data_IF_840000422261
#
_entry.id   IF_840000422261
#
_cell.length_a   1.000
_cell.length_b   1.000
_cell.length_c   1.000
_cell.angle_alpha   90.00
_cell.angle_beta   90.00
_cell.angle_gamma   90.00
#
_symmetry.space_group_name_H-M   'P 1'
#
loop_
_entity.id
_entity.type
_entity.pdbx_description
1 polymer ?
#
# COMPACT_ATOMS: atom_id res chain seq x y z
N UNK A 1 -39.82 46.43 -34.19
CA UNK A 1 -40.10 46.24 -32.41
C UNK A 1 -40.05 44.36 -32.48
N UNK A 2 -38.50 43.80 -31.87
CA UNK A 2 -38.57 42.39 -31.49
C UNK A 2 -37.75 42.03 -30.73
N UNK A 3 -37.78 41.82 -29.09
CA UNK A 3 -36.87 41.64 -28.39
C UNK A 3 -37.47 41.63 -26.88
N UNK A 4 -37.90 40.57 -26.47
CA UNK A 4 -39.12 39.99 -25.14
C UNK A 4 -39.07 38.84 -24.28
N UNK A 5 -38.50 37.64 -25.34
CA UNK A 5 -39.23 36.55 -24.64
C UNK A 5 -38.13 35.73 -24.51
N UNK A 6 -37.36 35.93 -25.24
CA UNK A 6 -35.67 34.65 -24.87
C UNK A 6 -34.68 35.07 -24.03
N UNK A 7 -34.49 36.43 -23.55
CA UNK A 7 -33.56 37.09 -22.58
C UNK A 7 -34.20 36.51 -21.31
N UNK A 8 -35.66 36.40 -20.78
CA UNK A 8 -36.81 35.76 -19.60
C UNK A 8 -35.75 34.86 -19.08
N UNK A 9 -36.45 33.65 -20.25
CA UNK A 9 -35.71 32.15 -20.21
C UNK A 9 -34.63 31.99 -19.35
N UNK A 10 -33.44 32.37 -20.21
CA UNK A 10 -32.30 32.00 -19.62
C UNK A 10 -31.86 32.80 -18.61
N UNK A 11 -32.00 33.77 -17.80
CA UNK A 11 -32.07 34.51 -16.47
C UNK A 11 -32.33 33.79 -15.53
N UNK A 12 -33.75 33.15 -16.03
CA UNK A 12 -34.52 32.30 -14.72
C UNK A 12 -33.45 31.24 -14.66
N UNK A 13 -32.99 30.10 -15.67
CA UNK A 13 -32.33 28.72 -15.46
C UNK A 13 -30.73 29.03 -15.03
N UNK A 14 -30.21 30.16 -14.72
CA UNK A 14 -28.76 30.89 -14.23
C UNK A 14 -29.15 31.54 -12.93
N UNK A 15 -30.48 31.67 -12.61
CA UNK A 15 -30.11 31.79 -11.01
C UNK A 15 -30.78 30.29 -10.21
N UNK A 16 -31.63 29.86 -11.17
CA UNK A 16 -31.94 28.43 -10.92
C UNK A 16 -30.38 27.47 -10.46
N UNK A 17 -29.67 27.53 -11.23
CA UNK A 17 -28.15 27.21 -10.83
C UNK A 17 -27.14 27.82 -10.46
N UNK A 18 -27.69 29.04 -10.24
CA UNK A 18 -27.05 29.90 -8.64
C UNK A 18 -27.54 29.46 -7.67
N UNK A 19 -28.69 29.17 -7.49
CA UNK A 19 -29.08 28.87 -5.91
C UNK A 19 -28.95 27.82 -5.73
N UNK A 20 -28.84 26.20 -6.79
CA UNK A 20 -28.56 24.86 -6.33
C UNK A 20 -26.85 24.77 -5.98
N UNK A 21 -26.22 25.80 -6.84
CA UNK A 21 -24.80 25.85 -6.35
C UNK A 21 -24.53 26.37 -4.87
N UNK A 22 -25.32 27.27 -4.52
CA UNK A 22 -25.37 28.15 -3.04
C UNK A 22 -25.53 27.01 -1.84
N UNK A 23 -26.80 26.61 -2.20
CA UNK A 23 -27.27 25.01 -1.17
C UNK A 23 -26.22 24.16 -1.52
N UNK A 24 -25.57 23.89 -2.05
CA UNK A 24 -24.35 22.80 -2.17
C UNK A 24 -23.18 23.41 -1.95
N UNK A 25 -23.01 23.70 -0.06
CA UNK A 25 -21.54 23.47 0.50
C UNK A 25 -21.47 22.65 0.35
N UNK A 26 -20.53 22.38 -0.51
CA UNK A 26 -19.58 20.97 -0.21
C UNK A 26 -18.83 20.69 0.99
N UNK A 27 -19.11 19.98 1.63
CA UNK A 27 -18.32 19.74 2.97
C UNK A 27 -17.06 19.68 2.92
N UNK A 28 -16.13 20.82 2.67
CA UNK A 28 -14.93 20.62 2.53
C UNK A 28 -13.85 20.52 3.64
N UNK A 29 -14.66 19.89 4.99
CA UNK A 29 -13.88 18.94 6.07
C UNK A 29 -13.68 18.01 5.57
N UNK A 30 -13.54 16.77 4.37
CA UNK A 30 -12.92 15.78 3.54
C UNK A 30 -12.05 16.21 2.80
N UNK A 31 -11.48 17.15 2.86
CA UNK A 31 -10.54 17.64 1.57
C UNK A 31 -9.34 18.19 2.35
N UNK A 32 -8.91 18.56 3.57
CA UNK A 32 -8.56 19.15 4.60
C UNK A 32 -6.96 18.00 4.57
N UNK A 33 -6.81 16.38 4.14
CA UNK A 33 -5.50 15.91 4.41
C UNK A 33 -4.93 15.62 2.76
N UNK A 34 -5.14 16.49 1.95
CA UNK A 34 -3.96 16.24 0.61
C UNK A 34 -3.17 16.70 0.92
N UNK A 35 -1.84 16.91 0.76
CA UNK A 35 -0.81 17.09 0.41
C UNK A 35 -0.72 17.54 -0.78
N UNK A 36 -0.45 18.85 -0.96
CA UNK A 36 -0.67 19.21 -2.06
C UNK A 36 -0.04 18.80 -3.73
N UNK A 37 -0.47 17.95 -4.03
CA UNK A 37 0.56 17.95 -5.62
C UNK A 37 -0.06 18.89 -6.66
N UNK A 38 1.61 19.78 -6.96
CA UNK A 38 1.21 20.54 -8.41
C UNK A 38 0.58 19.68 -9.39
N UNK A 39 -0.37 19.77 -9.30
CA UNK A 39 -1.04 19.08 -10.64
C UNK A 39 -0.47 19.57 -12.04
N UNK A 40 0.50 19.10 -12.81
CA UNK A 40 0.97 19.19 -13.90
C UNK A 40 -0.53 19.81 -14.91
N UNK A 41 -0.96 21.41 -15.08
CA UNK A 41 -1.71 22.20 -15.81
C UNK A 41 -1.86 21.28 -17.20
N UNK A 42 -1.10 20.81 -18.01
CA UNK A 42 -1.34 19.66 -18.88
C UNK A 42 -1.83 18.45 -18.47
N UNK A 43 -1.46 17.48 -17.88
CA UNK A 43 -2.23 16.65 -17.17
C UNK A 43 -3.99 16.76 -17.19
N UNK A 44 -3.83 17.97 -16.53
CA UNK A 44 -5.63 18.44 -16.09
C UNK A 44 -6.29 18.67 -17.51
N UNK A 45 -5.97 18.95 -18.43
CA UNK A 45 -6.07 19.63 -19.87
C UNK A 45 -6.31 18.42 -20.93
N UNK A 46 -5.66 16.97 -20.93
CA UNK A 46 -5.63 16.23 -21.63
C UNK A 46 -6.37 14.98 -21.62
N UNK A 47 -7.16 14.69 -20.09
CA UNK A 47 -8.11 13.94 -19.60
C UNK A 47 -10.16 14.64 -19.73
N UNK A 48 -10.26 16.52 -20.19
CA UNK A 48 -11.25 16.39 -20.08
C UNK A 48 -12.03 16.46 -21.62
N UNK A 49 -12.83 16.30 -21.70
CA UNK A 49 -13.56 16.40 -23.08
C UNK A 49 -14.06 17.48 -23.22
N UNK A 50 -13.12 17.64 -24.88
CA UNK A 50 -13.65 18.67 -25.57
C UNK A 50 -15.02 19.27 -25.64
N UNK A 51 -15.51 20.35 -24.76
CA UNK A 51 -16.69 21.11 -24.43
C UNK A 51 -16.36 22.46 -23.92
N UNK A 52 -16.37 23.59 -24.86
CA UNK A 52 -15.54 24.71 -24.84
C UNK A 52 -16.31 26.06 -24.12
N UNK A 53 -17.30 25.10 -23.08
CA UNK A 53 -17.36 25.93 -22.12
C UNK A 53 -16.88 25.62 -20.88
N UNK A 54 -16.13 24.48 -20.47
CA UNK A 54 -15.87 24.06 -19.12
C UNK A 54 -14.18 24.65 -18.99
N UNK A 55 -13.53 24.94 -19.73
CA UNK A 55 -12.40 25.17 -19.98
C UNK A 55 -12.22 27.09 -19.59
N UNK A 56 -13.17 27.62 -20.01
CA UNK A 56 -13.56 28.94 -19.77
C UNK A 56 -14.01 28.99 -17.90
N UNK A 57 -14.50 27.89 -17.28
CA UNK A 57 -15.33 28.14 -16.28
C UNK A 57 -14.07 27.57 -15.26
N UNK A 58 -13.39 26.84 -15.81
CA UNK A 58 -11.59 26.48 -14.74
C UNK A 58 -11.04 27.58 -14.90
N UNK A 59 -10.56 28.17 -15.98
CA UNK A 59 -9.86 29.49 -15.69
C UNK A 59 -9.87 30.48 -15.40
N UNK A 60 -11.17 30.59 -15.12
CA UNK A 60 -12.32 32.06 -14.65
C UNK A 60 -11.94 31.38 -12.82
N UNK A 61 -12.18 29.89 -12.68
CA UNK A 61 -11.78 29.20 -10.99
C UNK A 61 -10.40 29.16 -10.63
N UNK A 62 -9.51 29.27 -11.57
CA UNK A 62 -8.13 29.27 -10.68
C UNK A 62 -7.62 30.17 -10.88
N UNK A 63 -7.78 31.14 -11.65
CA UNK A 63 -7.61 32.91 -11.73
C UNK A 63 -8.42 33.73 -10.57
N UNK A 64 -9.81 33.41 -10.34
CA UNK A 64 -10.27 33.20 -9.02
C UNK A 64 -9.55 33.02 -7.69
N UNK A 65 -9.16 32.11 -7.56
CA UNK A 65 -8.26 31.61 -6.44
C UNK A 65 -6.85 32.19 -6.61
N UNK A 66 -6.18 32.63 -7.52
CA UNK A 66 -4.70 33.31 -7.56
C UNK A 66 -5.25 34.76 -6.95
N UNK A 67 -6.36 35.05 -7.75
CA UNK A 67 -6.84 36.90 -6.99
C UNK A 67 -7.31 36.95 -5.82
N UNK A 68 -8.22 36.14 -5.27
CA UNK A 68 -8.27 35.82 -3.88
C UNK A 68 -6.90 35.57 -2.87
N UNK A 69 -6.08 34.90 -2.92
CA UNK A 69 -4.74 34.76 -2.02
C UNK A 69 -4.08 35.90 -2.13
N UNK A 70 -3.83 36.70 -3.43
CA UNK A 70 -3.10 38.29 -3.36
C UNK A 70 -3.94 39.18 -2.39
N UNK A 71 -5.20 38.97 -2.04
CA UNK A 71 -6.42 39.99 -1.26
C UNK A 71 -5.97 39.58 -0.10
N UNK A 72 -6.34 38.37 -0.03
CA UNK A 72 -6.09 38.05 1.87
C UNK A 72 -4.85 38.25 2.43
N UNK A 73 -3.87 38.27 1.45
CA UNK A 73 -2.26 38.61 1.99
C UNK A 73 -2.16 39.80 2.29
N UNK A 74 -2.96 40.93 2.11
CA UNK A 74 -2.62 42.41 2.15
C UNK A 74 -3.23 43.12 3.75
N UNK A 75 -4.51 42.43 3.85
CA UNK A 75 -5.65 43.00 4.90
C UNK A 75 -5.29 42.19 6.24
N UNK A 76 -4.75 41.26 6.79
CA UNK A 76 -4.56 40.41 7.69
C UNK A 76 -3.18 40.38 7.93
N UNK A 77 -2.46 41.02 8.95
CA UNK A 77 -1.16 41.14 9.56
C UNK A 77 -1.34 39.63 10.35
N UNK A 78 -0.76 38.48 9.11
CA UNK A 78 -0.29 37.58 10.29
C UNK A 78 0.83 37.31 10.48
N UNK A 79 -0.06 37.06 11.64
CA UNK A 79 1.28 36.58 12.51
C UNK A 79 1.79 35.25 11.92
N UNK A 80 2.78 35.84 11.25
CA UNK A 80 4.17 34.52 10.86
C UNK A 80 4.88 34.00 12.01
N UNK A 81 3.69 33.26 12.53
CA UNK A 81 4.33 31.96 13.24
C UNK A 81 5.12 31.17 12.33
N UNK A 82 6.33 31.17 12.13
CA UNK A 82 7.28 30.90 11.62
C UNK A 82 7.29 29.18 12.21
N UNK A 83 7.56 28.65 11.47
CA UNK A 83 7.79 26.93 11.66
C UNK A 83 8.31 26.36 12.14
N UNK A 84 7.88 27.04 13.55
CA UNK A 84 8.23 25.59 14.85
C UNK A 84 7.30 24.74 13.85
N UNK A 85 8.43 23.69 13.65
CA UNK A 85 8.01 22.21 12.87
C UNK A 85 7.39 22.01 13.63
N UNK A 86 5.83 21.61 13.78
CA UNK A 86 5.07 20.67 15.12
C UNK A 86 5.75 19.40 14.77
N UNK A 87 6.71 19.08 15.07
CA UNK A 87 7.13 17.84 14.83
C UNK A 87 5.55 16.96 15.57
N UNK A 88 4.84 16.43 14.58
CA UNK A 88 3.96 15.16 14.18
C UNK A 88 5.20 13.94 14.59
N UNK A 89 5.56 13.97 15.56
CA UNK A 89 5.95 12.46 16.06
C UNK A 89 5.19 11.69 14.76
N UNK A 90 5.65 11.09 13.71
CA UNK A 90 5.16 10.02 13.01
C UNK A 90 5.01 9.03 13.82
N UNK A 91 4.15 8.70 14.41
CA UNK A 91 3.91 7.13 15.08
C UNK A 91 5.02 6.05 14.46
N UNK A 92 5.52 5.31 14.44
CA UNK A 92 5.98 4.05 14.03
C UNK A 92 5.69 3.12 15.12
N UNK A 93 5.13 1.91 14.31
CA UNK A 93 4.80 0.53 14.68
C UNK A 93 5.78 -0.17 14.54
N UNK A 94 6.33 -1.29 15.35
CA UNK A 94 7.09 -2.18 14.76
C UNK A 94 6.25 -3.71 15.87
N UNK A 95 5.50 -4.33 14.87
CA UNK A 95 4.50 -5.52 15.24
C UNK A 95 5.36 -6.35 15.35
N UNK A 96 5.29 -7.50 16.69
CA UNK A 96 5.79 -8.69 16.15
C UNK A 96 4.60 -9.51 15.84
N UNK A 97 5.16 -10.17 14.49
CA UNK A 97 4.57 -11.17 14.04
C UNK A 97 4.61 -12.81 14.42
N UNK A 98 5.53 -12.61 14.98
CA UNK A 98 6.17 -14.23 15.11
C UNK A 98 5.00 -15.48 15.19
N UNK A 99 4.46 -15.48 16.28
CA UNK A 99 3.19 -16.21 16.54
C UNK A 99 2.25 -15.82 15.50
N UNK A 100 1.81 -15.20 14.68
CA UNK A 100 0.59 -14.81 14.22
C UNK A 100 0.63 -14.20 12.83
N UNK A 101 0.66 -15.24 11.56
CA UNK A 101 0.19 -14.87 9.65
C UNK A 101 -0.97 -14.13 9.92
N UNK A 102 -0.52 -12.70 9.88
CA UNK A 102 -1.88 -11.95 9.09
C UNK A 102 -2.13 -11.25 8.28
N UNK A 103 -1.25 -11.36 7.35
CA UNK A 103 -0.75 -10.77 6.12
C UNK A 103 -1.02 -11.11 5.21
N UNK A 104 -2.13 -10.69 4.75
CA UNK A 104 -2.80 -11.35 3.20
C UNK A 104 -1.89 -11.23 1.87
N UNK A 105 -0.94 -11.87 1.54
CA UNK A 105 -0.18 -12.09 0.33
C UNK A 105 -1.02 -12.72 -0.75
N UNK A 106 -1.64 -13.51 -0.32
CA UNK A 106 -2.91 -14.01 -1.41
C UNK A 106 -3.83 -13.61 -2.05
N UNK A 107 -3.93 -11.75 -1.65
CA UNK A 107 -4.87 -11.01 -2.22
C UNK A 107 -6.33 -11.79 -2.02
N UNK A 108 -6.60 -12.29 -1.02
CA UNK A 108 -8.08 -12.76 -0.82
C UNK A 108 -9.14 -12.14 -0.37
N UNK A 109 -8.72 -10.52 -0.13
CA UNK A 109 -9.46 -9.23 -0.07
C UNK A 109 -9.58 -8.48 -1.45
N UNK A 110 -8.86 -8.95 -2.33
CA UNK A 110 -9.23 -8.31 -4.07
C UNK A 110 -8.05 -6.93 -3.52
N UNK A 111 -7.20 -6.85 -2.57
CA UNK A 111 -6.38 -5.74 -2.51
C UNK A 111 -5.22 -5.97 -3.49
N UNK A 112 -4.49 -5.68 -4.23
CA UNK A 112 -3.12 -6.20 -4.90
C UNK A 112 -1.85 -5.96 -4.02
N UNK A 113 -1.19 -6.39 -3.75
CA UNK A 113 -0.43 -6.79 -2.51
C UNK A 113 1.28 -6.05 -3.68
N UNK A 114 1.87 -5.04 -3.50
CA UNK A 114 2.87 -4.37 -3.88
C UNK A 114 4.26 -5.26 -3.06
N UNK A 115 5.19 -5.57 -3.38
CA UNK A 115 6.41 -5.98 -3.03
C UNK A 115 7.89 -5.29 -3.70
N UNK A 116 8.36 -5.12 -2.88
CA UNK A 116 9.95 -4.87 -3.13
C UNK A 116 10.65 -6.11 -3.46
N UNK A 117 11.32 -6.10 -4.59
CA UNK A 117 13.21 -7.07 -4.15
C UNK A 117 13.59 -7.28 -3.16
N UNK A 118 13.39 -8.37 -2.27
CA UNK A 118 14.27 -8.46 -1.06
C UNK A 118 15.38 -7.78 -0.85
N UNK A 119 16.06 -7.36 0.00
CA UNK A 119 17.30 -7.34 0.90
C UNK A 119 17.84 -8.32 1.78
N UNK A 120 19.15 -8.64 1.50
CA UNK A 120 19.67 -9.69 2.67
C UNK A 120 20.88 -9.28 3.51
N UNK A 121 20.52 -8.85 4.30
CA UNK A 121 22.25 -8.57 5.57
C UNK A 121 22.68 -9.92 6.03
N UNK A 122 23.82 -9.75 5.49
CA UNK A 122 24.21 -11.40 5.47
C UNK A 122 24.81 -11.20 7.33
N UNK A 123 25.36 -10.32 8.01
CA UNK A 123 26.17 -10.11 8.91
C UNK A 123 25.05 -10.53 10.04
N UNK A 124 23.77 -10.81 9.59
CA UNK A 124 22.58 -10.28 10.77
C UNK A 124 21.69 -11.46 10.84
N UNK A 125 21.41 -12.33 9.51
CA UNK A 125 20.80 -13.27 8.83
C UNK A 125 19.42 -12.75 8.24
N UNK A 126 19.24 -11.27 8.33
CA UNK A 126 17.77 -10.82 8.02
C UNK A 126 17.38 -10.74 6.79
N UNK A 127 16.02 -10.45 6.63
CA UNK A 127 15.62 -11.04 5.30
C UNK A 127 14.70 -9.18 5.35
N UNK A 128 14.90 -8.38 4.77
CA UNK A 128 13.88 -7.39 4.36
C UNK A 128 13.80 -6.79 3.11
N UNK A 129 12.32 -6.46 3.20
CA UNK A 129 10.70 -6.27 2.03
C UNK A 129 9.84 -5.24 2.35
N UNK A 130 10.45 -4.77 1.33
CA UNK A 130 9.37 -3.52 1.28
C UNK A 130 8.01 -3.77 1.19
N UNK A 131 6.62 -3.46 1.31
CA UNK A 131 5.40 -4.16 1.08
C UNK A 131 4.66 -2.23 0.82
N UNK A 132 3.86 -2.66 -0.24
CA UNK A 132 2.79 -1.55 -0.24
C UNK A 132 1.93 -1.94 -0.58
N UNK A 133 0.60 -1.61 -0.04
CA UNK A 133 -0.72 -1.56 0.06
C UNK A 133 -1.35 -3.13 0.18
N UNK A 134 -0.40 -3.49 1.60
CA UNK A 134 -1.19 -5.29 1.27
C UNK A 134 -1.86 -4.92 2.95
N UNK A 135 -3.00 -5.75 2.61
CA UNK A 135 -3.96 -6.13 3.54
C UNK A 135 -3.45 -7.03 4.73
N UNK A 136 -3.96 -6.40 6.09
CA UNK A 136 -3.64 -6.76 7.44
C UNK A 136 -4.69 -6.93 8.27
N UNK A 137 -5.17 -8.50 8.43
CA UNK A 137 -5.85 -9.05 9.32
C UNK A 137 -5.73 -8.33 11.01
N UNK A 138 -6.48 -7.73 11.40
CA UNK A 138 -6.49 -7.76 12.51
C UNK A 138 -7.69 -8.06 13.90
N UNK A 139 -7.91 -8.66 13.34
CA UNK A 139 -9.13 -9.86 14.11
C UNK A 139 -8.66 -10.28 15.22
N UNK A 140 -7.33 -11.12 14.95
CA UNK A 140 -6.11 -10.88 16.41
C UNK A 140 -6.28 -10.10 16.94
N UNK A 141 -5.80 -9.76 18.09
CA UNK A 141 -5.67 -9.04 19.25
C UNK A 141 -4.39 -9.19 19.26
N UNK A 142 -3.21 -10.09 18.99
CA UNK A 142 -2.22 -9.72 18.75
C UNK A 142 -1.69 -9.08 17.73
N UNK A 143 -2.19 -7.99 17.13
CA UNK A 143 -1.34 -7.61 16.11
C UNK A 143 -1.77 -5.80 16.50
N UNK A 144 -3.57 -6.15 16.85
CA UNK A 144 -3.95 -4.80 17.19
C UNK A 144 -4.04 -4.32 18.17
N UNK A 145 -3.84 -5.15 19.68
CA UNK A 145 -3.25 -4.56 20.78
C UNK A 145 -1.65 -4.50 20.94
N UNK A 146 -1.01 -4.44 20.25
CA UNK A 146 0.58 -4.36 19.50
C UNK A 146 0.43 -2.74 19.41
N UNK A 147 -0.38 -1.98 18.28
CA UNK A 147 -0.58 -1.01 17.61
C UNK A 147 -1.47 -0.10 19.38
N UNK A 148 -2.25 -0.85 19.67
CA UNK A 148 -2.91 0.02 21.02
C UNK A 148 -2.54 0.30 22.02
N UNK A 149 -1.38 -0.56 22.34
CA UNK A 149 -0.30 -0.59 23.60
C UNK A 149 0.21 0.85 23.58
N UNK A 150 0.87 1.09 21.91
CA UNK A 150 1.63 2.52 21.85
C UNK A 150 0.77 3.40 21.58
N UNK A 151 -0.38 3.49 20.83
CA UNK A 151 -1.12 4.30 20.58
C UNK A 151 -2.63 4.04 20.88
N UNK A 152 -3.44 4.26 22.14
CA UNK A 152 -5.02 3.85 22.41
C UNK A 152 -5.67 4.95 21.52
N UNK A 153 -5.08 6.28 21.24
CA UNK A 153 -6.25 6.85 20.10
C UNK A 153 -5.85 6.31 18.64
N UNK A 154 -4.95 5.57 17.75
CA UNK A 154 -5.09 5.19 16.64
C UNK A 154 -6.30 4.95 15.92
N UNK A 155 -6.25 5.31 15.03
CA UNK A 155 -7.37 4.94 13.62
C UNK A 155 -8.20 3.30 13.48
N UNK A 156 -7.27 2.44 13.97
CA UNK A 156 -7.47 1.18 14.16
C UNK A 156 -7.74 0.63 15.66
N UNK A 157 -8.21 1.46 16.42
CA UNK A 157 -9.09 1.41 17.96
C UNK A 157 -10.62 1.38 17.27
N UNK A 158 -10.79 0.29 16.98
CA UNK A 158 -12.51 0.17 16.39
C UNK A 158 -12.94 -1.34 16.78
N UNK A 159 -14.02 -1.44 18.00
CA UNK A 159 -14.38 -2.82 18.09
C UNK A 159 -15.26 -3.46 17.82
N UNK A 160 -15.14 -4.03 16.86
CA UNK A 160 -15.33 -4.96 15.75
C UNK A 160 -13.68 -5.48 14.79
N UNK A 161 -14.48 -6.67 14.54
CA UNK A 161 -13.31 -7.52 13.25
C UNK A 161 -12.59 -5.90 12.04
N UNK A 162 -11.77 -5.82 12.25
CA UNK A 162 -10.94 -5.07 11.09
C UNK A 162 -10.17 -5.92 10.69
N UNK A 163 -10.18 -5.17 9.09
CA UNK A 163 -8.99 -5.85 8.02
C UNK A 163 -8.45 -4.20 8.02
N UNK A 164 -6.72 -3.65 7.39
CA UNK A 164 -6.44 -2.42 7.11
C UNK A 164 -5.77 -2.63 6.65
N UNK A 165 -5.21 -1.74 5.61
CA UNK A 165 -4.61 -1.51 4.39
C UNK A 165 -3.26 -0.62 4.92
N UNK A 166 -1.84 -1.44 4.78
CA UNK A 166 -0.78 -0.77 5.15
C UNK A 166 -0.27 -0.67 3.83
N UNK A 167 -0.76 1.14 3.40
CA UNK A 167 0.08 1.50 2.34
C UNK A 167 1.28 1.10 1.94
N UNK A 168 2.41 1.44 3.18
CA UNK A 168 3.53 1.40 3.22
C UNK A 168 3.56 0.89 4.38
N UNK A 169 4.62 -0.56 4.27
CA UNK A 169 5.10 -1.11 5.20
C UNK A 169 6.40 -1.68 4.90
N UNK A 170 7.09 -2.45 5.70
CA UNK A 170 8.60 -2.99 5.98
C UNK A 170 8.46 -4.56 6.55
N UNK A 171 8.53 -5.41 5.86
CA UNK A 171 8.74 -7.13 6.40
C UNK A 171 9.90 -7.00 7.16
N UNK A 172 10.58 -7.50 7.97
CA UNK A 172 11.45 -7.91 8.32
C UNK A 172 11.56 -9.40 9.51
N UNK A 173 12.41 -10.36 8.68
CA UNK A 173 12.54 -12.24 8.92
C UNK A 173 14.06 -12.01 9.48
N UNK A 174 13.94 -12.09 10.65
CA UNK A 174 15.19 -12.45 10.87
C UNK A 174 15.81 -13.67 11.18
N UNK A 175 17.16 -14.45 11.81
CA UNK A 175 17.59 -15.73 11.76
C UNK A 175 17.25 -16.25 11.14
N UNK A 176 17.04 -15.87 9.44
CA UNK A 176 17.31 -16.78 8.11
C UNK A 176 18.01 -18.13 7.99
N UNK A 177 17.35 -18.91 7.80
CA UNK A 177 18.25 -20.63 7.45
C UNK A 177 18.36 -20.20 5.89
N UNK A 178 17.45 -19.99 5.47
CA UNK A 178 18.02 -19.68 3.82
C UNK A 178 16.67 -19.18 2.86
N UNK A 179 16.54 -18.42 1.87
CA UNK A 179 15.82 -17.91 0.72
C UNK A 179 15.74 -18.36 -0.30
N UNK A 180 14.28 -18.31 -0.58
CA UNK A 180 14.35 -18.71 -2.58
C UNK A 180 13.43 -17.77 -2.92
N UNK A 181 13.99 -17.31 -3.95
CA UNK A 181 12.68 -15.91 -4.96
C UNK A 181 12.85 -16.31 -6.44
N UNK A 182 11.65 -16.25 -6.78
CA UNK A 182 11.47 -16.34 -7.97
C UNK A 182 10.78 -15.08 -8.51
N UNK A 183 11.20 -14.60 -9.52
CA UNK A 183 10.38 -13.52 -10.27
C UNK A 183 9.82 -13.55 -11.53
N UNK A 184 8.85 -13.28 -11.67
CA UNK A 184 8.13 -13.72 -13.07
C UNK A 184 8.21 -11.94 -13.49
N UNK A 185 8.99 -11.88 -14.89
CA UNK A 185 9.18 -10.56 -15.40
C UNK A 185 9.23 -10.69 -16.77
N UNK A 186 8.11 -10.45 -17.72
CA UNK A 186 7.55 -10.31 -19.00
C UNK A 186 7.20 -11.68 -19.04
N UNK A 187 6.85 -12.21 -18.48
CA UNK A 187 6.52 -14.05 -18.47
C UNK A 187 7.74 -14.82 -18.64
N UNK A 188 8.47 -14.47 -18.11
CA UNK A 188 10.11 -15.31 -18.15
C UNK A 188 10.21 -15.12 -16.46
N UNK A 189 10.62 -16.45 -16.44
CA UNK A 189 11.16 -16.70 -14.96
C UNK A 189 12.31 -16.90 -14.69
N UNK A 190 12.92 -16.08 -13.57
CA UNK A 190 14.34 -15.62 -12.92
C UNK A 190 14.06 -16.36 -11.64
N UNK A 191 15.39 -17.13 -11.30
CA UNK A 191 15.56 -17.95 -9.80
C UNK A 191 16.99 -16.71 -8.88
N UNK A 192 16.40 -17.33 -8.23
CA UNK A 192 17.95 -16.77 -6.60
C UNK A 192 17.60 -17.87 -5.66
N UNK A 193 18.95 -18.68 -5.78
CA UNK A 193 18.64 -19.66 -4.25
C UNK A 193 19.61 -19.58 -3.71
N UNK A 194 19.54 -19.58 -1.84
CA UNK A 194 20.23 -19.26 -1.11
C UNK A 194 20.90 -20.19 -0.60
N UNK A 195 20.80 -21.30 -1.24
CA UNK A 195 21.02 -23.12 -0.70
C UNK A 195 20.05 -23.21 0.40
N UNK A 196 19.27 -24.40 -0.29
CA UNK A 196 18.29 -25.22 0.83
C UNK A 196 18.62 -25.54 2.12
N UNK A 197 18.83 -24.97 3.23
CA UNK A 197 18.89 -25.71 4.59
C UNK A 197 18.77 -25.38 5.39
N UNK A 198 18.18 -26.51 6.21
CA UNK A 198 17.08 -25.91 7.37
C UNK A 198 16.80 -27.29 8.28
N UNK A 199 17.14 -27.26 9.72
CA UNK A 199 16.43 -28.33 10.60
C UNK A 199 15.07 -28.10 10.96
N UNK A 200 14.59 -29.19 11.53
CA UNK A 200 13.40 -29.66 12.06
C UNK A 200 13.11 -28.30 12.99
N UNK A 201 11.43 -27.99 12.91
CA UNK A 201 11.08 -26.79 13.73
C UNK A 201 11.59 -25.18 13.18
N UNK A 202 12.57 -25.05 12.17
CA UNK A 202 12.46 -23.83 11.37
C UNK A 202 11.38 -23.45 10.80
N UNK A 203 10.74 -22.34 10.83
CA UNK A 203 9.56 -22.22 10.40
C UNK A 203 9.83 -21.46 8.66
N UNK A 204 8.76 -22.10 8.07
CA UNK A 204 8.73 -21.51 6.40
C UNK A 204 7.48 -20.16 6.59
N UNK A 205 7.60 -19.10 5.90
CA UNK A 205 7.05 -18.28 5.20
C UNK A 205 6.90 -18.27 4.05
N UNK A 206 5.97 -17.92 3.03
CA UNK A 206 5.59 -17.20 1.33
C UNK A 206 5.77 -15.77 1.28
N UNK A 207 6.11 -15.19 0.72
CA UNK A 207 5.23 -13.59 0.72
C UNK A 207 6.27 -13.00 -0.70
N UNK A 208 5.09 -11.85 -0.95
CA UNK A 208 5.72 -11.44 -2.24
C UNK A 208 4.14 -10.86 -2.69
N UNK A 209 4.14 -10.36 -4.44
CA UNK A 209 2.87 -9.83 -4.82
C UNK A 209 3.91 -8.98 -6.06
N UNK A 210 2.86 -8.02 -6.50
CA UNK A 210 3.56 -7.14 -7.89
C UNK A 210 4.63 -6.43 -7.16
N UNK A 211 5.51 -6.31 -8.35
CA UNK A 211 7.21 -5.68 -8.00
C UNK A 211 6.26 -3.82 -7.84
N UNK A 212 7.20 -3.35 -7.00
CA UNK A 212 6.92 -1.76 -6.51
C UNK A 212 7.53 -0.75 -7.66
N UNK A 213 8.44 -1.56 -8.59
CA UNK A 213 9.21 -0.98 -9.50
C UNK A 213 9.44 -1.25 -10.81
N UNK A 214 8.73 -2.51 -11.03
CA UNK A 214 9.29 -3.38 -12.37
C UNK A 214 7.64 -3.41 -13.01
N UNK A 215 7.40 -2.86 -13.97
CA UNK A 215 5.72 -3.46 -14.74
C UNK A 215 6.15 -4.93 -15.02
N UNK A 216 4.87 -5.59 -14.85
CA UNK A 216 4.77 -6.96 -15.66
C UNK A 216 5.37 -7.56 -14.92
N UNK A 217 5.86 -7.51 -13.46
CA UNK A 217 6.86 -8.36 -12.57
C UNK A 217 5.84 -8.96 -11.19
N UNK A 218 6.23 -9.87 -10.90
CA UNK A 218 5.30 -10.55 -9.60
C UNK A 218 6.62 -11.26 -9.38
N UNK A 219 6.82 -10.56 -7.83
CA UNK A 219 7.75 -11.53 -6.69
C UNK A 219 7.46 -12.76 -5.85
N UNK A 220 7.75 -13.93 -5.97
CA UNK A 220 7.60 -14.95 -5.08
C UNK A 220 8.53 -14.81 -4.30
N UNK A 221 8.83 -15.11 -2.84
CA UNK A 221 9.52 -15.41 -2.17
C UNK A 221 9.26 -16.44 -0.59
N UNK A 222 10.14 -17.34 -0.68
CA UNK A 222 10.20 -18.23 -0.07
C UNK A 222 11.06 -18.28 1.43
N UNK A 223 10.90 -18.01 2.54
CA UNK A 223 12.29 -18.00 3.52
C UNK A 223 11.59 -18.74 4.64
N UNK A 224 12.62 -19.14 5.06
CA UNK A 224 12.68 -20.36 6.43
C UNK A 224 13.92 -20.01 7.45
N UNK A 225 13.38 -20.01 8.41
CA UNK A 225 13.92 -18.81 9.34
C UNK A 225 13.75 -19.63 10.97
N UNK A 226 14.28 -18.94 12.14
CA UNK A 226 13.91 -19.46 13.11
C UNK A 226 14.88 -18.19 14.21
N UNK A 227 14.04 -17.15 13.77
CA UNK A 227 13.79 -15.96 14.60
C UNK A 227 12.80 -15.23 14.21
N UNK A 228 12.61 -14.26 14.89
CA UNK A 228 11.57 -13.44 14.42
C UNK A 228 10.95 -12.69 13.50
N UNK A 229 9.66 -12.24 13.20
CA UNK A 229 9.29 -12.01 11.87
C UNK A 229 8.12 -10.68 12.72
N UNK A 230 8.72 -9.24 12.02
CA UNK A 230 8.28 -7.97 12.26
C UNK A 230 7.62 -7.76 11.27
N UNK A 231 6.36 -6.65 11.43
CA UNK A 231 6.38 -5.69 10.29
C UNK A 231 6.45 -4.00 10.80
N UNK A 232 6.93 -3.16 10.12
CA UNK A 232 7.47 -1.95 10.17
C UNK A 232 6.28 -1.01 9.70
N UNK A 233 5.66 -0.39 10.07
CA UNK A 233 4.58 0.63 9.75
C UNK A 233 4.19 2.26 10.44
N UNK A 234 4.05 3.10 9.76
CA UNK A 234 3.57 4.40 10.64
C UNK A 234 2.22 4.72 10.55
N UNK A 235 1.35 5.47 11.52
CA UNK A 235 0.66 5.36 11.80
C UNK A 235 -0.65 5.65 10.35
N UNK A 236 0.41 7.33 9.78
CA UNK A 236 -0.27 7.45 8.58
C UNK A 236 -0.28 6.62 7.58
N UNK A 237 0.23 5.73 7.50
CA UNK A 237 0.13 4.62 6.18
C UNK A 237 -0.84 3.52 6.63
N UNK A 238 -1.85 3.61 7.43
CA UNK A 238 -2.40 3.14 7.81
C UNK A 238 -3.90 3.40 7.34
N UNK A 239 -5.12 2.59 6.48
CA UNK A 239 -5.70 2.74 6.05
C UNK A 239 -7.12 1.58 6.65
N UNK A 240 -8.20 1.90 7.50
CA UNK A 240 -9.56 0.85 7.65
C UNK A 240 -9.46 0.62 6.55
N UNK A 241 -9.64 -1.30 6.29
CA UNK A 241 -10.46 -1.15 4.84
C UNK A 241 -11.48 -2.01 5.08
N UNK A 242 -11.92 -3.04 5.91
CA UNK A 242 -12.80 -3.61 5.95
C UNK A 242 -13.27 -3.62 7.65
N UNK A 243 -14.55 -3.55 8.20
CA UNK A 243 -15.32 -2.83 9.51
C UNK A 243 -15.91 -3.91 9.32
N UNK A 244 -16.24 -5.31 10.32
CA UNK A 244 -16.95 -6.23 10.36
C UNK A 244 -17.59 -6.65 8.77
N UNK A 245 -18.40 -6.76 8.52
CA UNK A 245 -18.73 -6.57 6.94
C UNK A 245 -19.13 -5.46 6.37
N UNK A 246 -18.45 -4.12 6.79
CA UNK A 246 -18.74 -3.14 5.78
C UNK A 246 -17.35 -2.81 5.35
N UNK A 247 -17.19 -2.82 3.94
CA UNK A 247 -16.22 -2.38 3.20
C UNK A 247 -15.69 -0.60 3.14
N UNK A 248 -14.65 -0.02 3.34
CA UNK A 248 -14.64 1.44 3.68
C UNK A 248 -14.14 1.79 2.08
N UNK A 249 -13.92 1.18 1.12
CA UNK A 249 -12.88 2.15 0.35
C UNK A 249 -13.58 1.79 -1.18
N UNK A 250 -15.30 1.54 -0.92
CA UNK A 250 -16.02 1.53 -2.03
C UNK A 250 -16.40 0.63 -3.02
N UNK A 251 -15.74 -0.49 -2.14
CA UNK A 251 -15.83 -1.96 -2.53
C UNK A 251 -15.27 -2.47 -3.83
N UNK A 252 -15.67 -3.29 -4.95
CA UNK A 252 -14.92 -3.84 -6.02
C UNK A 252 -14.68 -2.72 -6.59
N UNK A 253 -15.49 -1.38 -6.84
CA UNK A 253 -15.05 0.19 -7.79
C UNK A 253 -13.91 0.81 -7.04
N UNK A 254 -13.78 0.48 -5.73
CA UNK A 254 -12.98 1.15 -4.67
C UNK A 254 -11.63 0.38 -4.69
N UNK A 255 -11.29 -0.60 -4.84
CA UNK A 255 -10.24 -1.20 -4.59
C UNK A 255 -9.83 -1.44 -5.89
N UNK A 256 -10.46 -1.45 -7.15
CA UNK A 256 -10.34 -1.50 -8.59
C UNK A 256 -9.36 -0.50 -8.69
N UNK A 257 -9.51 0.94 -8.21
CA UNK A 257 -9.37 2.43 -8.16
C UNK A 257 -8.03 2.36 -7.53
N UNK A 258 -7.75 1.53 -6.37
CA UNK A 258 -6.62 1.71 -5.99
C UNK A 258 -5.59 1.27 -6.67
N UNK A 259 -5.66 -0.62 -6.71
CA UNK A 259 -4.73 -1.17 -7.58
C UNK A 259 -4.46 -0.24 -8.87
N UNK A 260 -5.42 -0.14 -9.42
CA UNK A 260 -4.87 0.67 -10.87
C UNK A 260 -4.06 2.41 -10.82
N UNK A 261 -4.78 2.79 -9.82
CA UNK A 261 -3.84 3.83 -9.45
C UNK A 261 -2.01 3.48 -9.14
N UNK A 262 -1.83 2.38 -8.11
CA UNK A 262 -0.58 1.61 -8.04
C UNK A 262 0.32 1.27 -9.07
N UNK A 263 -0.59 0.17 -10.05
CA UNK A 263 0.02 0.02 -11.43
C UNK A 263 0.69 1.49 -12.21
N UNK A 264 -0.36 2.37 -11.99
CA UNK A 264 -0.12 3.80 -13.04
C UNK A 264 1.19 4.00 -12.18
N UNK A 265 1.38 4.23 -11.05
CA UNK A 265 3.04 4.72 -10.28
C UNK A 265 3.87 3.94 -10.87
N UNK A 266 3.60 2.80 -10.40
CA UNK A 266 4.74 1.49 -11.16
C UNK A 266 5.32 1.62 -12.70
N UNK A 267 4.59 2.01 -13.65
CA UNK A 267 4.30 1.85 -14.38
C UNK A 267 4.89 3.69 -15.05
N UNK A 268 5.13 4.61 -14.53
CA UNK A 268 5.84 5.80 -14.08
C UNK A 268 6.96 5.97 -14.07
N UNK A 269 7.48 4.84 -12.62
CA UNK A 269 8.67 4.22 -12.72
C UNK A 269 9.47 3.37 -13.64
N UNK A 270 8.77 3.05 -14.27
CA UNK A 270 9.10 1.94 -15.23
C UNK A 270 10.85 1.47 -15.40
N UNK A 271 11.64 1.30 -14.52
CA UNK A 271 12.89 0.67 -14.13
C UNK A 271 13.02 -0.83 -14.83
N UNK A 272 14.17 -0.72 -15.41
CA UNK A 272 14.71 -1.99 -15.94
C UNK A 272 15.08 -2.81 -14.87
N UNK A 273 14.52 -4.33 -14.52
CA UNK A 273 14.88 -5.22 -13.73
C UNK A 273 16.40 -5.55 -13.91
N UNK A 274 17.00 -5.89 -13.03
CA UNK A 274 19.01 -5.82 -13.07
C UNK A 274 18.51 -7.26 -12.85
N UNK A 275 18.63 -8.28 -13.64
CA UNK A 275 18.68 -10.04 -13.90
C UNK A 275 20.25 -10.51 -12.81
N UNK A 276 21.30 -9.39 -13.02
CA UNK A 276 22.46 -9.99 -12.52
C UNK A 276 21.82 -10.25 -11.22
N UNK A 277 20.90 -9.66 -10.54
CA UNK A 277 20.48 -10.21 -9.00
C UNK A 277 20.32 -12.01 -8.61
N UNK A 278 20.15 -12.25 -9.66
CA UNK A 278 19.36 -14.06 -10.18
C UNK A 278 20.80 -14.68 -10.32
N UNK A 279 20.56 -16.28 -9.49
CA UNK A 279 21.86 -17.09 -9.87
C UNK A 279 21.55 -18.04 -11.03
N UNK A 280 19.93 -17.94 -11.16
CA UNK A 280 19.57 -19.28 -11.93
C UNK A 280 19.24 -20.80 -12.00
N UNK A 281 19.49 -20.26 -9.64
CA UNK A 281 19.30 -21.74 -8.97
C UNK A 281 18.01 -21.86 -9.06
N UNK A 282 16.93 -22.69 -9.55
CA UNK A 282 15.99 -23.38 -9.17
C UNK A 282 15.70 -24.37 -7.92
N UNK A 283 15.28 -23.58 -6.72
CA UNK A 283 15.33 -24.68 -5.37
C UNK A 283 14.34 -25.53 -5.36
N UNK A 284 14.63 -26.80 -5.10
CA UNK A 284 13.45 -28.34 -5.01
C UNK A 284 12.26 -27.26 -3.93
N UNK A 285 12.32 -26.38 -3.00
CA UNK A 285 11.06 -25.93 -2.67
C UNK A 285 10.36 -25.55 -3.10
N UNK A 286 10.15 -24.81 -4.54
CA UNK A 286 9.18 -24.84 -5.38
C UNK A 286 8.06 -25.79 -6.16
N UNK A 287 8.95 -27.18 -5.36
CA UNK A 287 8.04 -28.53 -5.76
C UNK A 287 7.20 -28.68 -4.81
N UNK A 288 5.69 -29.07 -5.23
CA UNK A 288 4.69 -29.54 -4.24
C UNK A 288 5.11 -30.47 -3.60
N UNK A 289 5.63 -31.84 -3.94
CA UNK A 289 6.05 -32.86 -3.29
C UNK A 289 7.10 -32.72 -2.27
N UNK A 290 7.69 -32.06 -2.51
CA UNK A 290 8.84 -31.62 -1.61
C UNK A 290 8.83 -30.68 -0.30
N UNK A 291 8.00 -30.01 -0.37
CA UNK A 291 7.27 -28.92 0.22
C UNK A 291 6.50 -29.62 1.26
N UNK A 292 5.18 -30.54 1.00
CA UNK A 292 4.59 -31.84 1.52
C UNK A 292 5.36 -32.78 2.61
N UNK A 293 6.42 -32.96 1.88
CA UNK A 293 7.43 -33.49 2.91
C UNK A 293 8.05 -33.36 3.84
N UNK A 294 8.48 -32.05 3.87
CA UNK A 294 9.51 -31.29 4.93
C UNK A 294 8.80 -30.59 5.45
N UNK A 295 7.51 -29.86 5.32
CA UNK A 295 6.77 -29.12 6.08
C UNK A 295 5.28 -29.28 6.39
N UNK A 296 4.97 -29.06 7.73
CA UNK A 296 3.46 -29.03 8.13
C UNK A 296 2.82 -27.82 8.37
N UNK A 297 1.62 -27.94 8.20
CA UNK A 297 0.45 -26.67 8.93
C UNK A 297 0.50 -26.73 9.93
N UNK A 298 1.26 -25.15 10.86
CA UNK A 298 0.79 -25.51 12.50
C UNK A 298 -0.11 -24.12 12.67
N UNK A 299 -1.27 -24.20 12.68
CA UNK A 299 -1.93 -23.11 13.14
C UNK A 299 -0.99 -21.24 13.30
N UNK A 300 -0.38 -21.12 11.71
CA UNK A 300 0.31 -20.16 11.56
C UNK A 300 1.01 -20.14 10.93
N UNK A 301 2.46 -20.45 10.70
CA UNK A 301 3.64 -20.69 10.17
C UNK A 301 3.86 -22.12 9.62
N UNK A 302 3.90 -22.31 8.77
CA UNK A 302 4.24 -23.56 8.30
C UNK A 302 5.66 -24.14 9.19
N UNK A 303 5.46 -25.32 9.49
CA UNK A 303 6.94 -25.60 10.52
C UNK A 303 7.29 -27.03 9.67
N UNK A 304 8.92 -26.97 9.58
CA UNK A 304 9.53 -28.01 9.31
C UNK A 304 9.71 -28.98 10.22
N UNK A 305 9.42 -30.44 9.52
CA UNK A 305 8.75 -31.64 10.29
C UNK A 305 10.11 -33.04 10.11
N UNK A 306 10.91 -32.46 8.88
CA UNK A 306 12.25 -33.15 8.88
C UNK A 306 13.50 -31.94 8.64
N UNK A 307 14.68 -32.44 8.85
CA UNK A 307 15.86 -31.38 8.12
C UNK A 307 16.04 -31.98 6.94
N UNK A 308 16.79 -30.69 5.99
CA UNK A 308 17.41 -30.63 5.29
C UNK A 308 18.69 -29.94 4.78
N UNK A 309 19.75 -30.74 4.23
CA UNK A 309 19.70 -31.86 3.63
C UNK A 309 19.72 -32.93 5.36
N UNK A 310 19.14 -34.19 4.99
CA UNK A 310 18.97 -34.66 5.95
C UNK A 310 20.14 -34.90 7.02
N UNK A 311 20.20 -35.04 8.18
CA UNK A 311 21.55 -35.14 9.09
C UNK A 311 22.01 -36.28 9.19
N UNK A 312 23.00 -36.94 8.56
CA UNK A 312 23.50 -38.21 8.51
C UNK A 312 23.63 -37.85 10.02
N UNK A 313 23.30 -39.04 10.68
CA UNK A 313 23.81 -39.85 11.88
C UNK A 313 24.76 -40.76 11.52
N UNK A 314 25.64 -40.91 11.53
CA UNK A 314 26.71 -41.15 11.18
C UNK A 314 27.33 -41.63 12.66
N UNK A 315 26.41 -42.98 13.14
CA UNK A 315 27.43 -43.48 14.47
C UNK A 315 28.51 -44.07 13.75
#
# INVERSE_FOLDING_TARGET
MVGGYEGITKINRQKESEVAMKNKILDISRFNNIESPIWDFDFLMEYLPSRDGYREAIKNYALKIIWQSDRVANENKVIILTNKKTINNIMKYKIDLTNCYCIDFDCLSGMECYSSLPTIEKETATFRMHLENVSINMVEDICRNQILSVNPKSIINIDKDLIILAKKALLIIENIRCYDLRVIHNNHDYYHSSGLKFNIKDRFVECGGKDTQHLDSDIFSQVIFNGKVFLELEEENILPFIIGCDDLVGGYEGITKINHQKESEVAMKNKSLDISRFNNIKSSIWDFDFFMKYFSNDNGYDQAIESYPPTNNSS
#
